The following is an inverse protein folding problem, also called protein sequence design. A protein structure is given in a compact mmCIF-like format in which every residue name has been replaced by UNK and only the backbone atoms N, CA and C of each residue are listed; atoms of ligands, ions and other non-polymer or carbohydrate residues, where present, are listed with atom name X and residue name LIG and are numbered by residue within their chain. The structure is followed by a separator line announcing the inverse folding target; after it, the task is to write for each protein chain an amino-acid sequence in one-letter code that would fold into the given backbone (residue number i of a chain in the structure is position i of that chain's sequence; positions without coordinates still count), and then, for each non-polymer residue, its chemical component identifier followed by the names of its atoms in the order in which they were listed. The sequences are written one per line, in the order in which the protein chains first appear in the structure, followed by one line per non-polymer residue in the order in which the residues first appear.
data_IF_408483268762
#
_entry.id   IF_408483268762
#
_cell.length_a   1.000
_cell.length_b   1.000
_cell.length_c   1.000
_cell.angle_alpha   90.00
_cell.angle_beta   90.00
_cell.angle_gamma   90.00
#
_symmetry.space_group_name_H-M   'P 1'
#
loop_
_entity.id
_entity.type
_entity.pdbx_description
1 polymer ?
#
# COMPACT_ATOMS: atom_id res chain seq x y z
N UNK A 1 -32.53 -4.71 8.41
CA UNK A 1 -31.40 -4.75 7.16
C UNK A 1 -29.98 -4.79 8.30
N UNK A 2 -29.17 -6.23 7.93
CA UNK A 2 -28.45 -6.61 8.59
C UNK A 2 -27.38 -5.86 8.53
N UNK A 3 -27.03 -5.50 9.97
CA UNK A 3 -25.65 -4.45 10.42
C UNK A 3 -24.45 -5.29 9.50
N UNK A 4 -23.88 -5.18 8.35
CA UNK A 4 -22.45 -5.49 7.97
C UNK A 4 -21.64 -4.88 8.30
N UNK A 5 -20.94 -6.01 9.36
CA UNK A 5 -19.76 -5.59 10.04
C UNK A 5 -18.89 -5.61 9.17
N UNK A 6 -18.62 -3.97 8.99
CA UNK A 6 -17.19 -3.56 8.18
C UNK A 6 -16.06 -4.13 8.83
N UNK A 7 -15.15 -5.39 8.75
CA UNK A 7 -14.34 -6.03 8.54
C UNK A 7 -13.18 -4.57 8.54
N UNK A 8 -12.36 -4.48 9.11
CA UNK A 8 -11.31 -3.17 9.35
C UNK A 8 -10.40 -4.59 8.17
N UNK A 9 -9.81 -3.61 7.57
CA UNK A 9 -8.75 -4.16 6.39
C UNK A 9 -7.50 -3.90 7.27
N UNK A 10 -7.22 -4.74 6.85
CA UNK A 10 -5.31 -4.92 7.32
C UNK A 10 -4.20 -3.76 6.82
N UNK A 11 -3.91 -2.48 7.25
CA UNK A 11 -3.16 -2.29 6.65
C UNK A 11 -1.65 -2.32 6.94
N UNK A 12 -0.92 -2.22 5.93
CA UNK A 12 0.70 -2.88 5.92
C UNK A 12 1.67 -1.22 5.18
N UNK A 13 2.26 -0.61 6.41
CA UNK A 13 3.61 0.23 6.09
C UNK A 13 4.21 -0.16 4.51
N UNK A 14 4.15 0.26 3.66
CA UNK A 14 4.56 0.50 2.61
C UNK A 14 5.47 1.59 2.00
N UNK A 15 5.54 2.57 2.94
CA UNK A 15 6.48 3.37 2.93
C UNK A 15 6.71 4.61 3.62
N UNK A 16 8.10 5.04 4.16
CA UNK A 16 8.01 6.15 5.36
C UNK A 16 9.33 7.11 4.74
N UNK A 17 8.73 8.44 4.76
CA UNK A 17 9.27 9.90 4.44
C UNK A 17 10.86 8.90 4.71
N UNK A 18 11.61 9.97 3.76
CA UNK A 18 12.93 10.40 4.35
C UNK A 18 14.16 9.24 3.15
N UNK A 19 15.02 9.21 2.96
CA UNK A 19 16.43 9.20 2.21
C UNK A 19 15.84 7.39 1.92
N UNK A 20 16.50 7.40 0.21
CA UNK A 20 16.00 6.08 -0.10
C UNK A 20 17.12 5.46 -0.02
N UNK A 21 17.70 4.34 -0.74
CA UNK A 21 18.68 3.60 -1.00
C UNK A 21 19.71 3.96 -2.60
N UNK A 22 18.51 4.80 -3.26
CA UNK A 22 19.25 5.61 -4.61
C UNK A 22 19.42 6.78 -4.36
N UNK A 23 19.71 7.32 -2.97
CA UNK A 23 19.95 8.87 -2.50
C UNK A 23 18.63 10.17 -3.06
N UNK A 24 17.90 9.90 -3.66
CA UNK A 24 16.72 10.18 -3.30
C UNK A 24 15.73 10.70 -2.21
N UNK A 25 15.07 11.49 -1.84
CA UNK A 25 14.57 12.00 -0.84
C UNK A 25 12.93 11.46 -0.67
N UNK A 26 11.83 10.93 -0.35
CA UNK A 26 10.29 11.11 0.31
C UNK A 26 10.22 12.12 1.38
N UNK A 27 9.69 13.39 0.63
CA UNK A 27 8.93 14.00 1.74
C UNK A 27 7.82 13.50 2.12
N UNK A 28 7.32 13.74 3.55
CA UNK A 28 6.45 13.34 3.90
C UNK A 28 5.15 14.13 3.11
N UNK A 29 4.95 14.95 3.22
CA UNK A 29 3.75 15.89 2.00
C UNK A 29 3.76 14.73 0.86
N UNK A 30 5.12 14.62 0.13
CA UNK A 30 3.94 13.68 -0.85
C UNK A 30 3.59 12.11 -1.01
N UNK A 31 3.91 11.73 0.78
CA UNK A 31 3.66 10.74 1.14
C UNK A 31 1.64 10.86 1.48
N UNK A 32 1.29 12.24 2.16
CA UNK A 32 -0.04 12.24 2.14
C UNK A 32 -0.53 12.75 1.17
N UNK A 33 -0.05 13.39 -0.22
CA UNK A 33 -0.61 13.59 -0.85
C UNK A 33 -1.00 12.15 -2.24
N UNK A 34 0.18 11.35 -1.52
CA UNK A 34 -0.45 10.07 -2.52
C UNK A 34 -1.46 9.60 -1.60
N UNK A 35 -1.92 9.57 -0.31
CA UNK A 35 -3.11 9.06 0.50
C UNK A 35 -4.77 9.61 0.05
N UNK A 36 -3.97 11.40 -0.17
CA UNK A 36 -5.12 12.06 -0.58
C UNK A 36 -5.94 12.02 -1.80
N UNK A 37 -4.93 11.59 -2.65
CA UNK A 37 -5.28 11.89 -4.10
C UNK A 37 -5.78 9.91 -4.59
N UNK A 38 -5.43 9.28 -3.61
CA UNK A 38 -5.90 7.85 -4.60
C UNK A 38 -7.24 7.72 -4.59
N UNK A 39 -7.19 7.02 -5.74
CA UNK A 39 -8.54 6.65 -6.48
C UNK A 39 -8.41 5.50 -7.42
N UNK A 40 -8.80 4.37 -6.90
CA UNK A 40 -8.57 3.51 -7.70
C UNK A 40 -9.03 3.13 -9.34
N UNK A 41 -10.50 3.91 -8.97
CA UNK A 41 -10.98 4.06 -10.67
C UNK A 41 -10.06 4.78 -11.51
N UNK A 42 -9.15 5.57 -11.11
CA UNK A 42 -8.40 6.33 -11.94
C UNK A 42 -7.01 5.75 -12.34
N UNK A 43 -6.61 5.07 -11.40
CA UNK A 43 -5.49 4.25 -11.02
C UNK A 43 -5.12 3.42 -9.78
N UNK A 44 -5.26 1.98 -10.65
CA UNK A 44 -5.18 0.73 -9.92
C UNK A 44 -3.95 0.36 -9.44
N UNK A 45 -3.31 -0.08 -8.22
CA UNK A 45 -2.35 -0.51 -7.94
C UNK A 45 -2.38 -1.85 -7.44
N UNK A 46 -1.33 -2.89 -8.24
CA UNK A 46 -1.63 -4.36 -8.34
C UNK A 46 -0.07 -4.63 -7.12
N UNK A 47 -0.51 -5.52 -6.51
CA UNK A 47 0.69 -6.38 -6.08
C UNK A 47 0.97 -7.40 -6.52
N UNK A 48 2.48 -6.61 -6.83
CA UNK A 48 3.42 -7.81 -7.43
C UNK A 48 4.65 -8.50 -6.79
N UNK A 49 4.65 -9.91 -7.30
CA UNK A 49 5.99 -10.32 -6.93
C UNK A 49 7.11 -10.08 -7.48
N UNK A 50 8.24 -9.13 -6.32
CA UNK A 50 9.28 -8.67 -6.67
C UNK A 50 9.30 -7.91 -7.81
N UNK A 51 8.43 -7.07 -8.30
CA UNK A 51 8.24 -5.94 -9.38
C UNK A 51 8.08 -6.79 -10.56
N UNK A 52 7.84 -7.88 -10.84
CA UNK A 52 7.10 -8.39 -12.41
C UNK A 52 6.43 -8.63 -12.47
N UNK A 53 5.77 -7.88 -13.57
CA UNK A 53 4.42 -7.77 -14.07
C UNK A 53 4.34 -8.84 -15.19
N UNK A 54 3.77 -10.13 -14.86
CA UNK A 54 3.15 -11.33 -15.53
C UNK A 54 2.18 -11.12 -16.10
N UNK A 55 2.74 -11.58 -18.08
CA UNK A 55 1.64 -11.34 -18.56
C UNK A 55 0.24 -12.78 -18.93
N UNK A 56 1.26 -13.70 -18.08
CA UNK A 56 0.31 -14.68 -17.82
C UNK A 56 -0.66 -14.77 -16.72
N UNK A 57 -1.70 -14.85 -16.68
CA UNK A 57 -2.74 -14.72 -15.31
C UNK A 57 -2.49 -16.10 -14.10
N UNK A 58 -2.12 -16.92 -15.05
CA UNK A 58 -1.92 -18.20 -13.89
C UNK A 58 -0.36 -18.72 -13.42
N UNK A 59 0.48 -17.86 -13.50
CA UNK A 59 2.00 -17.32 -13.41
C UNK A 59 1.91 -17.50 -12.01
N UNK A 60 3.39 -17.92 -11.70
CA UNK A 60 3.98 -18.36 -10.41
C UNK A 60 3.99 -16.76 -9.88
N UNK A 61 4.17 -15.59 -10.28
CA UNK A 61 4.32 -14.15 -10.94
C UNK A 61 3.15 -13.22 -11.07
N UNK A 62 2.02 -13.82 -11.00
CA UNK A 62 0.58 -13.22 -10.85
C UNK A 62 1.09 -12.21 -10.00
N UNK A 63 -0.07 -10.66 -10.22
CA UNK A 63 -0.33 -10.32 -9.07
C UNK A 63 -1.38 -10.95 -7.64
N UNK A 64 -0.99 -10.87 -6.76
CA UNK A 64 -1.31 -11.18 -4.92
C UNK A 64 -2.35 -10.47 -4.96
N UNK A 65 -2.61 -9.16 -5.12
CA UNK A 65 -3.81 -8.55 -4.44
C UNK A 65 -4.20 -7.30 -5.21
N UNK A 66 -5.05 -6.31 -4.62
CA UNK A 66 -5.38 -5.12 -4.95
C UNK A 66 -5.16 -4.10 -4.17
N UNK A 67 -4.59 -2.69 -4.13
CA UNK A 67 -4.40 -1.72 -3.33
C UNK A 67 -5.98 -1.12 -3.36
N UNK A 68 -6.46 -0.96 -2.40
CA UNK A 68 -7.85 -0.56 -2.25
C UNK A 68 -8.58 0.95 -1.59
N UNK A 69 -7.32 1.32 -0.72
CA UNK A 69 -7.11 2.69 -0.45
C UNK A 69 -5.61 2.73 0.83
N UNK A 70 -5.41 3.86 0.53
CA UNK A 70 -3.54 4.31 1.11
C UNK A 70 -4.73 5.81 1.96
N UNK A 71 -3.29 5.77 3.39
CA UNK A 71 -3.85 6.38 4.18
C UNK A 71 -2.34 6.78 5.12
N UNK A 72 -2.10 7.63 6.24
CA UNK A 72 -0.81 8.17 6.05
C UNK A 72 -0.97 8.59 7.51
N UNK A 73 0.50 8.01 8.42
CA UNK A 73 0.31 8.17 9.92
C UNK A 73 2.00 9.02 9.93
N UNK A 74 1.34 9.83 11.20
CA UNK A 74 3.11 10.33 11.76
C UNK A 74 3.79 9.53 12.75
N UNK A 75 4.62 9.01 12.36
CA UNK A 75 5.11 8.39 13.59
C UNK A 75 5.76 8.97 15.04
N UNK A 76 5.27 8.21 16.08
CA UNK A 76 5.32 9.13 17.09
C UNK A 76 6.81 9.05 18.15
N UNK A 77 6.92 7.44 17.68
CA UNK A 77 8.33 6.64 18.17
C UNK A 77 8.94 6.07 17.89
N UNK A 78 9.96 5.69 18.54
CA UNK A 78 11.39 4.98 18.12
C UNK A 78 12.01 5.27 16.68
N UNK A 79 12.94 4.38 16.29
CA UNK A 79 13.89 5.04 15.30
C UNK A 79 13.48 5.50 14.46
N UNK A 80 11.63 5.62 13.78
CA UNK A 80 11.41 6.44 12.69
C UNK A 80 10.54 7.53 13.35
N UNK A 81 10.48 8.31 14.53
CA UNK A 81 9.88 9.16 15.00
C UNK A 81 10.14 10.84 14.14
N UNK A 82 8.89 10.98 13.77
CA UNK A 82 9.12 12.54 13.33
C UNK A 82 8.57 12.61 11.59
N UNK A 83 9.11 10.83 11.40
CA UNK A 83 8.32 10.79 9.81
C UNK A 83 7.00 10.35 9.69
N UNK A 84 6.70 10.98 8.63
CA UNK A 84 5.57 10.14 8.16
C UNK A 84 5.27 8.77 7.32
N UNK A 85 4.71 7.96 8.00
CA UNK A 85 4.30 6.65 7.36
C UNK A 85 3.30 6.49 6.28
N UNK A 86 3.38 6.23 5.10
CA UNK A 86 2.18 5.52 3.74
C UNK A 86 1.67 4.30 4.42
N UNK A 87 -0.06 3.91 4.67
CA UNK A 87 0.02 2.42 4.52
C UNK A 87 -1.11 2.40 3.16
N UNK A 88 -0.98 1.08 2.90
CA UNK A 88 -1.86 0.32 2.22
C UNK A 88 -2.75 -0.66 2.63
N UNK A 89 -4.10 -0.60 2.24
CA UNK A 89 -5.08 -1.64 2.17
C UNK A 89 -5.01 -2.43 1.60
N UNK A 90 -5.11 -3.67 1.41
CA UNK A 90 -5.16 -4.79 0.44
C UNK A 90 -5.74 -5.53 0.21
N UNK A 91 -6.87 -5.09 -0.80
CA UNK A 91 -7.81 -6.73 -1.27
C UNK A 91 -6.83 -7.98 -1.84
N UNK A 92 -6.67 -9.04 -1.09
CA UNK A 92 -5.72 -10.56 -0.84
C UNK A 92 -6.46 -11.02 -2.37
N UNK A 93 -5.69 -11.55 -2.93
CA UNK A 93 -6.28 -12.91 -4.09
C UNK A 93 -6.34 -14.09 -3.22
N UNK A 94 -7.45 -14.77 -3.75
CA UNK A 94 -7.56 -15.97 -3.03
C UNK A 94 -6.13 -16.85 -2.71
N UNK A 95 -5.35 -16.96 -3.62
CA UNK A 95 -3.93 -17.07 -3.59
C UNK A 95 -2.72 -16.43 -2.58
N UNK A 96 -2.88 -15.24 -2.59
CA UNK A 96 -2.15 -14.57 -1.15
C UNK A 96 -2.59 -15.09 0.26
N UNK A 97 -4.14 -15.51 0.00
CA UNK A 97 -4.59 -16.26 1.57
C UNK A 97 -4.07 -17.53 1.55
N UNK A 98 -4.01 -18.52 0.35
CA UNK A 98 -4.07 -19.95 1.20
C UNK A 98 -2.74 -20.00 1.32
#
# INVERSE_FOLDING_TARGET
MANEKKTSRKKFRVAVSGVTADGREINGDMLKAAATSYNPSVYGARVNIEHILSPLPGSEFSAMGDVVGLSTEDITDGPLAGRTALYAEIEPTARMMS
#
